data_IF_107112621464
#
_entry.id   IF_107112621464
#
_cell.length_a   1.000
_cell.length_b   1.000
_cell.length_c   1.000
_cell.angle_alpha   90.00
_cell.angle_beta   90.00
_cell.angle_gamma   90.00
#
_symmetry.space_group_name_H-M   'P 1'
#
loop_
_entity.id
_entity.type
_entity.pdbx_description
1 polymer ?
#
# COMPACT_ATOMS: atom_id res chain seq x y z
N UNK A 1 16.56 -6.04 -4.49
CA UNK A 1 15.45 -5.10 -4.94
C UNK A 1 14.43 -5.58 -4.32
N UNK A 2 13.42 -5.20 -4.28
CA UNK A 2 12.42 -5.53 -3.04
C UNK A 2 11.25 -5.58 -4.05
N UNK A 3 11.12 -7.02 -4.45
CA UNK A 3 9.49 -7.04 -5.64
C UNK A 3 8.76 -7.75 -4.15
N UNK A 4 7.36 -6.79 -4.08
CA UNK A 4 6.37 -7.06 -3.52
C UNK A 4 5.64 -7.71 -4.57
N UNK A 5 4.73 -8.54 -4.64
CA UNK A 5 3.52 -8.84 -5.43
C UNK A 5 2.58 -7.68 -5.54
N UNK A 6 2.14 -7.58 -6.79
CA UNK A 6 1.36 -6.29 -6.76
C UNK A 6 0.05 -6.90 -6.27
N UNK A 7 -0.75 -5.78 -5.85
CA UNK A 7 -2.10 -6.22 -5.48
C UNK A 7 -2.89 -6.23 -6.91
N UNK A 8 -3.69 -7.35 -6.89
CA UNK A 8 -4.10 -7.13 -8.08
C UNK A 8 -6.09 -7.37 -8.24
N UNK A 9 -5.94 -7.03 -6.43
CA UNK A 9 -7.46 -7.74 -5.98
C UNK A 9 -8.13 -8.84 -6.10
N UNK A 10 -7.61 -9.70 -6.32
CA UNK A 10 -7.80 -11.00 -6.54
C UNK A 10 -6.68 -11.80 -5.48
N UNK A 11 -5.40 -10.95 -5.08
CA UNK A 11 -4.49 -11.71 -3.97
C UNK A 11 -5.27 -11.53 -2.80
N UNK A 12 -5.38 -12.14 -1.43
CA UNK A 12 -5.61 -12.07 -0.32
C UNK A 12 -4.86 -10.74 0.21
N UNK A 13 -5.80 -9.98 0.23
CA UNK A 13 -5.29 -8.27 0.97
C UNK A 13 -4.72 -8.38 2.29
N UNK A 14 -5.07 -9.74 3.59
CA UNK A 14 -4.57 -9.71 4.40
C UNK A 14 -2.60 -9.92 4.64
N UNK A 15 -2.43 -11.37 3.89
CA UNK A 15 -1.53 -11.83 3.12
C UNK A 15 -0.43 -10.76 2.94
N UNK A 16 -1.20 -9.78 1.81
CA UNK A 16 -0.68 -8.65 0.81
C UNK A 16 -0.19 -7.61 1.95
N UNK A 17 -0.87 -7.21 2.94
CA UNK A 17 -0.44 -6.31 3.99
C UNK A 17 0.90 -6.66 4.65
N UNK A 18 0.53 -8.26 5.20
CA UNK A 18 1.97 -8.56 5.80
C UNK A 18 2.99 -8.10 5.30
N UNK A 19 3.08 -8.98 4.15
CA UNK A 19 4.15 -8.86 3.18
C UNK A 19 4.50 -7.00 3.23
N UNK A 20 3.48 -6.24 2.95
CA UNK A 20 3.70 -4.20 2.80
C UNK A 20 4.32 -4.19 4.20
N UNK A 21 3.86 -4.09 5.57
CA UNK A 21 4.59 -4.03 6.62
C UNK A 21 6.00 -4.74 6.70
N UNK A 22 6.19 -5.74 6.23
CA UNK A 22 7.37 -6.36 6.48
C UNK A 22 8.87 -5.07 5.52
N UNK A 23 8.20 -5.25 3.79
CA UNK A 23 8.87 -3.64 3.31
C UNK A 23 9.10 -2.90 3.89
N UNK A 24 7.84 -2.25 4.66
CA UNK A 24 8.46 -0.60 4.66
C UNK A 24 9.09 -0.55 5.72
N UNK A 25 8.93 -1.88 7.24
CA UNK A 25 10.37 -1.75 8.01
C UNK A 25 11.91 -2.24 7.45
N UNK A 26 11.85 -3.06 6.71
CA UNK A 26 12.88 -2.78 5.88
C UNK A 26 13.54 -2.16 5.16
N UNK A 27 12.26 -1.18 4.84
CA UNK A 27 13.11 0.22 4.20
C UNK A 27 13.18 1.11 4.88
N UNK A 28 13.23 1.01 6.47
CA UNK A 28 13.44 2.01 7.65
C UNK A 28 12.20 2.69 7.96
N UNK A 29 10.89 2.63 7.41
CA UNK A 29 10.09 3.18 7.12
C UNK A 29 9.21 2.76 8.45
N UNK A 30 9.96 3.02 9.84
CA UNK A 30 9.29 2.77 10.69
C UNK A 30 8.01 4.22 11.46
N UNK A 31 7.53 4.08 12.09
CA UNK A 31 6.36 4.79 12.59
C UNK A 31 6.47 6.21 13.35
N UNK A 32 7.79 6.47 13.27
CA UNK A 32 8.63 7.53 14.24
C UNK A 32 8.63 8.81 13.55
N UNK A 33 8.39 9.01 11.87
CA UNK A 33 8.63 9.96 11.28
C UNK A 33 7.06 10.39 10.44
N UNK A 34 6.66 10.65 11.22
CA UNK A 34 4.72 10.67 10.53
C UNK A 34 4.49 11.28 8.96
N UNK A 35 5.52 12.53 8.61
CA UNK A 35 5.13 12.63 7.16
C UNK A 35 6.10 12.31 6.30
N UNK A 36 7.37 12.04 6.63
CA UNK A 36 8.25 11.65 5.56
C UNK A 36 8.05 10.10 5.25
N UNK A 37 7.64 9.22 6.13
CA UNK A 37 7.00 7.87 6.39
C UNK A 37 5.88 7.89 5.74
N UNK A 38 4.93 8.42 6.20
CA UNK A 38 3.92 8.71 4.99
C UNK A 38 3.73 8.61 3.13
N UNK A 39 4.68 9.66 2.97
CA UNK A 39 5.02 9.87 1.67
C UNK A 39 5.71 8.56 0.95
N UNK A 40 6.72 8.07 1.60
CA UNK A 40 7.37 7.01 1.18
C UNK A 40 6.64 5.84 0.81
N UNK A 41 5.64 5.75 1.95
CA UNK A 41 4.94 4.37 2.30
C UNK A 41 3.65 4.67 0.99
N UNK A 42 3.44 5.89 0.80
CA UNK A 42 2.30 6.48 -0.38
C UNK A 42 3.19 5.58 -1.54
N UNK A 43 4.20 6.35 -1.80
CA UNK A 43 4.93 6.17 -2.87
C UNK A 43 5.10 4.22 -3.37
N UNK A 44 5.34 3.32 -1.98
CA UNK A 44 5.14 2.26 -2.79
C UNK A 44 4.16 0.96 -2.50
N UNK A 45 3.46 1.90 -1.45
CA UNK A 45 1.66 0.94 -2.16
C UNK A 45 1.53 1.63 -3.32
N UNK A 46 1.85 2.56 -3.65
CA UNK A 46 0.76 2.89 -4.81
C UNK A 46 1.86 2.26 -6.41
N UNK A 47 2.97 1.97 -5.67
CA UNK A 47 3.99 1.21 -7.15
C UNK A 47 3.49 -0.26 -7.02
N UNK A 48 2.96 -0.90 -5.64
CA UNK A 48 2.70 -1.93 -5.42
C UNK A 48 1.30 -2.21 -5.92
N UNK A 49 0.39 -1.64 -6.43
CA UNK A 49 -0.85 -1.72 -6.49
C UNK A 49 -1.32 -2.07 -8.27
N UNK A 50 -1.89 -2.90 -8.83
CA UNK A 50 -2.04 -3.56 -10.06
C UNK A 50 -2.40 -1.90 -10.64
N UNK A 51 -2.35 -1.97 -11.94
CA UNK A 51 -3.19 -0.86 -12.85
C UNK A 51 -4.85 -0.77 -12.55
N UNK A 52 -5.39 -1.73 -12.51
CA UNK A 52 -6.55 -1.82 -12.23
C UNK A 52 -7.55 -1.30 -11.15
N UNK A 53 -6.93 -1.55 -9.76
CA UNK A 53 -6.53 -1.20 -8.54
C UNK A 53 -6.54 0.66 -8.28
N UNK A 54 -5.19 0.91 -9.29
CA UNK A 54 -4.42 2.04 -9.71
C UNK A 54 -5.86 2.88 -9.86
N UNK A 55 -6.39 2.38 -10.60
CA UNK A 55 -7.38 3.24 -11.16
C UNK A 55 -8.43 3.65 -10.30
N UNK A 56 -8.87 2.41 -9.75
CA UNK A 56 -9.80 2.92 -8.49
C UNK A 56 -9.85 3.65 -7.47
N UNK A 57 -8.55 3.78 -7.11
CA UNK A 57 -7.88 4.72 -6.05
C UNK A 57 -7.20 5.76 -6.57
N UNK A 58 -6.98 6.06 -7.85
CA UNK A 58 -6.29 7.46 -7.87
C UNK A 58 -6.77 8.48 -8.00
N UNK A 59 -7.99 8.45 -7.39
CA UNK A 59 -8.86 9.45 -7.16
C UNK A 59 -8.91 10.04 -5.51
N UNK A 60 -8.07 9.68 -4.73
CA UNK A 60 -7.58 9.48 -3.30
C UNK A 60 -6.02 10.23 -3.42
N UNK A 61 -6.45 11.08 -2.10
CA UNK A 61 -5.44 12.09 -2.23
C UNK A 61 -4.18 11.79 -1.33
N UNK A 62 -4.94 10.55 -0.16
CA UNK A 62 -4.17 10.34 0.99
C UNK A 62 -4.03 8.46 1.17
N UNK A 63 -3.04 8.33 1.56
CA UNK A 63 -2.86 6.46 2.22
C UNK A 63 -3.86 6.10 2.88
N UNK A 64 -4.41 7.16 3.71
CA UNK A 64 -5.58 6.68 4.91
C UNK A 64 -6.89 6.09 4.03
N UNK A 65 -7.12 7.31 3.06
CA UNK A 65 -8.41 7.48 2.03
C UNK A 65 -8.14 5.68 0.88
N UNK A 66 -7.45 5.71 0.76
CA UNK A 66 -6.93 4.40 -0.14
C UNK A 66 -7.03 3.46 0.36
N UNK A 67 -6.13 3.51 1.60
CA UNK A 67 -6.26 2.05 2.59
C UNK A 67 -7.24 2.00 3.13
N UNK A 68 -8.52 2.82 3.56
CA UNK A 68 -9.95 2.63 3.56
C UNK A 68 -10.28 2.40 3.05
N UNK A 69 -10.59 2.51 1.51
CA UNK A 69 -11.02 2.34 0.20
C UNK A 69 -10.74 0.59 -0.31
N UNK A 70 -9.61 -0.13 -0.17
CA UNK A 70 -9.10 -1.22 -0.07
C UNK A 70 -9.82 -1.68 0.56
N UNK A 71 -9.89 -1.84 2.23
CA UNK A 71 -10.92 -2.58 3.19
C UNK A 71 -12.15 -2.37 2.47
N UNK A 72 -12.40 -1.21 2.29
CA UNK A 72 -14.29 -1.56 1.90
C UNK A 72 -14.54 -2.45 0.72
N UNK A 73 -13.50 -2.86 -0.38
CA UNK A 73 -13.56 -3.31 -1.57
C UNK A 73 -13.01 -4.67 -1.20
N UNK A 74 -12.58 -4.98 -0.30
CA UNK A 74 -11.89 -6.67 -0.70
C UNK A 74 -11.97 -7.50 1.08
N UNK A 75 -12.38 -6.57 2.05
CA UNK A 75 -12.90 -6.84 3.46
C UNK A 75 -14.14 -6.55 3.43
#
# INVERSE_FOLDING_TARGET
KFDVEKFTGKNDLGLWRIKMKALLVQQGLHEKEKIQVLQKAYSTIIISLGDKILRKVAKKDTVARVWLKLESLYM
#
